data_IF_251469636265
#
_entry.id   IF_251469636265
#
_cell.length_a   1.000
_cell.length_b   1.000
_cell.length_c   1.000
_cell.angle_alpha   90.00
_cell.angle_beta   90.00
_cell.angle_gamma   90.00
#
_symmetry.space_group_name_H-M   'P 1'
#
loop_
_entity.id
_entity.type
_entity.pdbx_description
1 polymer ?
#
# COMPACT_ATOMS: atom_id res chain seq x y z
N UNK A 1 1.67 -23.14 -48.09
CA UNK A 1 1.74 -23.53 -46.58
C UNK A 1 2.41 -23.32 -45.43
N UNK A 2 1.53 -22.75 -44.36
CA UNK A 2 2.90 -22.03 -43.29
C UNK A 2 2.38 -22.75 -42.35
N UNK A 3 3.31 -23.73 -41.91
CA UNK A 3 4.17 -24.14 -41.07
C UNK A 3 3.43 -23.65 -39.46
N UNK A 4 2.13 -24.04 -38.86
CA UNK A 4 2.14 -23.43 -37.53
C UNK A 4 2.88 -24.47 -36.48
N UNK A 5 4.32 -23.33 -35.93
CA UNK A 5 4.92 -23.77 -34.98
C UNK A 5 4.20 -24.15 -34.03
N UNK A 6 4.16 -25.39 -32.95
CA UNK A 6 3.14 -25.90 -31.87
C UNK A 6 4.01 -24.91 -31.06
N UNK A 7 3.20 -24.17 -30.49
CA UNK A 7 3.74 -23.62 -29.01
C UNK A 7 3.56 -25.06 -27.80
N UNK A 8 4.94 -25.50 -27.51
CA UNK A 8 4.95 -26.36 -26.34
C UNK A 8 4.45 -25.55 -25.51
N UNK A 9 3.07 -26.27 -24.74
CA UNK A 9 2.79 -26.27 -23.26
C UNK A 9 3.32 -26.51 -22.39
N UNK A 10 4.01 -25.55 -21.55
CA UNK A 10 4.92 -25.50 -20.46
C UNK A 10 4.17 -25.85 -19.40
N UNK A 11 4.51 -27.71 -18.51
CA UNK A 11 3.59 -28.19 -18.26
C UNK A 11 3.86 -27.27 -16.14
N UNK A 12 2.65 -27.04 -15.76
CA UNK A 12 3.03 -26.39 -14.55
C UNK A 12 3.69 -27.62 -13.50
N UNK A 13 4.57 -26.77 -12.41
CA UNK A 13 4.95 -27.57 -12.30
C UNK A 13 4.06 -27.90 -11.20
N UNK A 14 4.11 -29.83 -10.92
CA UNK A 14 3.60 -30.02 -8.91
C UNK A 14 4.18 -29.49 -7.87
N UNK A 15 3.40 -29.35 -7.14
CA UNK A 15 3.28 -29.43 -5.88
C UNK A 15 4.37 -29.67 -4.93
N UNK A 16 5.31 -30.82 -4.99
CA UNK A 16 6.95 -31.42 -4.83
C UNK A 16 7.51 -30.70 -5.45
N UNK A 17 7.18 -29.82 -6.57
CA UNK A 17 8.08 -29.44 -7.16
C UNK A 17 8.26 -28.24 -6.61
N UNK A 18 7.35 -27.41 -6.30
CA UNK A 18 7.32 -25.84 -5.88
C UNK A 18 8.06 -26.13 -4.36
N UNK A 19 7.21 -27.16 -3.61
CA UNK A 19 8.04 -27.44 -2.32
C UNK A 19 9.75 -27.67 -2.25
N UNK A 20 10.30 -28.20 -3.15
CA UNK A 20 11.44 -28.33 -3.76
C UNK A 20 12.13 -26.99 -3.48
N UNK A 21 11.42 -26.58 -4.61
CA UNK A 21 11.88 -24.81 -5.12
C UNK A 21 11.85 -23.79 -3.68
N UNK A 22 10.97 -24.13 -2.80
CA UNK A 22 11.01 -23.29 -1.64
C UNK A 22 12.17 -23.82 -1.05
N UNK A 23 12.47 -24.83 -0.54
CA UNK A 23 13.15 -25.33 0.15
C UNK A 23 14.45 -25.22 -0.42
N UNK A 24 14.99 -25.30 -1.56
CA UNK A 24 16.10 -24.92 -2.11
C UNK A 24 16.46 -23.25 -1.76
N UNK A 25 15.25 -22.28 -1.98
CA UNK A 25 15.41 -20.97 -1.38
C UNK A 25 15.82 -20.23 -0.08
N UNK A 26 15.09 -21.34 0.57
CA UNK A 26 15.00 -20.59 1.90
C UNK A 26 16.58 -21.23 2.86
N UNK A 27 16.52 -22.11 1.97
CA UNK A 27 18.13 -23.20 3.02
C UNK A 27 19.45 -22.11 1.95
N UNK A 28 19.15 -21.21 0.97
CA UNK A 28 20.21 -20.37 0.48
C UNK A 28 20.07 -18.93 1.33
N UNK A 29 19.17 -18.68 1.81
CA UNK A 29 18.46 -17.18 2.39
C UNK A 29 19.42 -17.85 3.84
N UNK A 30 19.26 -19.02 4.12
CA UNK A 30 20.12 -19.29 5.48
C UNK A 30 21.64 -19.83 5.95
N UNK A 31 21.70 -19.72 4.91
CA UNK A 31 23.52 -19.79 4.24
C UNK A 31 23.47 -17.98 4.16
N UNK A 32 23.19 -17.14 3.86
CA UNK A 32 22.86 -15.87 3.56
C UNK A 32 23.18 -15.34 5.43
N UNK A 33 22.13 -15.18 5.61
CA UNK A 33 21.73 -15.31 7.67
C UNK A 33 22.91 -15.58 8.16
N UNK A 34 23.75 -16.73 8.32
CA UNK A 34 24.74 -16.68 8.76
C UNK A 34 26.12 -15.83 8.58
N UNK A 35 25.96 -15.53 7.26
CA UNK A 35 27.21 -14.72 6.84
C UNK A 35 26.72 -13.24 7.01
N UNK A 36 25.28 -12.48 7.85
CA UNK A 36 25.09 -11.45 7.88
C UNK A 36 25.31 -11.32 9.69
N UNK A 37 25.52 -12.63 10.42
CA UNK A 37 25.80 -12.38 11.63
C UNK A 37 27.25 -11.43 11.82
N UNK A 38 28.07 -11.74 10.95
CA UNK A 38 29.86 -11.24 11.53
C UNK A 38 29.45 -9.62 10.92
N UNK A 39 28.47 -9.39 10.38
CA UNK A 39 28.40 -7.63 10.24
C UNK A 39 28.34 -7.17 10.91
N UNK A 40 28.98 -5.54 11.25
CA UNK A 40 28.69 -4.53 11.75
C UNK A 40 27.55 -3.96 11.39
N UNK A 41 27.47 -2.37 12.45
CA UNK A 41 26.45 -1.71 11.96
C UNK A 41 27.02 -0.59 10.69
N UNK A 42 28.22 -0.11 10.64
CA UNK A 42 28.49 -0.01 9.42
C UNK A 42 28.97 -0.30 8.40
N UNK A 43 28.96 -1.83 8.06
CA UNK A 43 28.57 -2.72 6.80
C UNK A 43 27.46 -2.83 6.73
N UNK A 44 26.70 -2.77 7.31
CA UNK A 44 25.26 -2.56 7.02
C UNK A 44 24.88 -1.48 6.52
N UNK A 45 25.33 -0.30 6.76
CA UNK A 45 24.77 1.36 6.76
C UNK A 45 25.33 1.32 5.44
N UNK A 46 26.50 1.26 5.49
CA UNK A 46 27.12 1.20 3.85
C UNK A 46 26.10 0.41 2.78
N UNK A 47 25.65 -0.78 2.82
CA UNK A 47 24.64 -1.65 2.24
C UNK A 47 23.75 -0.70 1.79
N UNK A 48 23.11 -0.76 2.93
CA UNK A 48 21.86 0.19 2.84
C UNK A 48 21.94 1.69 1.83
N UNK A 49 23.00 2.08 2.36
CA UNK A 49 23.03 3.16 1.54
C UNK A 49 23.25 3.01 -0.02
N UNK A 50 24.20 2.11 -0.67
CA UNK A 50 24.34 1.70 -2.42
C UNK A 50 23.03 1.06 -2.57
N UNK A 51 21.93 0.78 -1.86
CA UNK A 51 20.83 -0.03 -2.72
C UNK A 51 20.19 1.50 -2.77
N UNK A 52 19.64 2.11 -1.64
CA UNK A 52 19.42 3.74 -1.84
C UNK A 52 19.65 3.88 -2.86
N UNK A 53 20.78 4.40 -3.25
CA UNK A 53 21.45 5.38 -4.50
C UNK A 53 21.21 4.21 -5.86
N UNK A 54 21.15 3.05 -6.17
CA UNK A 54 20.90 2.07 -7.06
C UNK A 54 19.11 2.25 -7.11
N UNK A 55 18.35 2.37 -6.67
CA UNK A 55 16.86 2.40 -6.57
C UNK A 55 16.82 3.82 -7.43
N UNK A 56 17.42 4.79 -6.45
CA UNK A 56 16.84 6.45 -6.85
C UNK A 56 17.75 6.32 -8.60
N UNK A 57 18.63 6.02 -8.82
CA UNK A 57 19.01 6.20 -10.20
C UNK A 57 18.10 5.53 -10.96
N UNK A 58 17.35 4.56 -10.59
CA UNK A 58 16.52 3.84 -11.76
C UNK A 58 15.40 3.90 -10.94
N UNK A 59 14.37 4.86 -10.35
CA UNK A 59 13.49 5.38 -9.88
C UNK A 59 12.39 5.33 -11.29
N UNK A 60 12.89 6.37 -11.96
CA UNK A 60 12.23 6.45 -13.49
C UNK A 60 11.76 5.20 -14.21
N UNK A 61 12.66 4.42 -14.26
CA UNK A 61 12.61 2.68 -15.38
C UNK A 61 12.19 1.88 -14.47
N UNK A 62 11.93 1.84 -13.58
CA UNK A 62 11.31 0.93 -12.77
C UNK A 62 9.94 1.39 -12.58
N UNK A 63 9.34 3.11 -12.83
CA UNK A 63 7.96 3.30 -12.53
C UNK A 63 7.34 2.81 -13.96
N UNK A 64 8.29 3.35 -14.75
CA UNK A 64 7.59 3.11 -16.52
C UNK A 64 7.28 1.63 -16.62
N UNK A 65 8.27 0.77 -16.11
CA UNK A 65 8.28 -0.69 -16.16
C UNK A 65 7.27 -0.94 -15.28
N UNK A 66 6.73 -0.90 -14.01
CA UNK A 66 5.37 -1.20 -13.20
C UNK A 66 3.78 -0.45 -14.22
N UNK A 67 4.15 0.93 -14.67
CA UNK A 67 2.78 1.71 -15.21
C UNK A 67 2.77 0.33 -16.51
N UNK A 68 3.27 0.07 -17.68
CA UNK A 68 3.90 -0.93 -18.55
C UNK A 68 2.95 -2.14 -18.55
N UNK A 69 3.35 -2.47 -17.16
CA UNK A 69 2.65 -4.17 -17.00
C UNK A 69 1.42 -4.36 -16.55
N UNK A 70 1.15 -3.12 -15.71
CA UNK A 70 0.08 -3.28 -14.94
C UNK A 70 -0.83 -2.51 -15.86
N UNK A 71 -0.69 -1.80 -16.13
CA UNK A 71 -1.94 -0.83 -17.37
C UNK A 71 -2.70 -0.14 -15.96
N UNK A 72 -1.49 0.19 -14.77
CA UNK A 72 -2.67 0.94 -14.08
C UNK A 72 -1.64 2.32 -13.20
N UNK A 73 -2.14 3.23 -12.80
CA UNK A 73 -1.51 4.74 -11.97
C UNK A 73 -0.97 5.43 -12.94
N UNK A 74 0.04 6.40 -12.66
CA UNK A 74 0.60 7.13 -13.53
C UNK A 74 1.97 7.44 -12.83
N UNK A 75 2.92 7.46 -14.20
CA UNK A 75 4.05 7.16 -14.42
C UNK A 75 4.92 7.91 -13.49
N UNK A 76 4.75 9.38 -13.21
CA UNK A 76 5.42 10.54 -12.45
C UNK A 76 5.40 10.32 -11.23
N UNK A 77 4.17 9.67 -10.86
CA UNK A 77 3.62 9.58 -9.24
C UNK A 77 4.17 8.07 -8.77
N UNK A 78 4.33 6.86 -10.01
CA UNK A 78 4.81 5.62 -9.55
C UNK A 78 6.46 6.28 -9.44
N UNK A 79 7.21 7.15 -9.55
CA UNK A 79 8.88 7.75 -9.78
C UNK A 79 8.66 8.42 -8.75
N UNK A 80 7.68 8.90 -7.54
CA UNK A 80 7.72 9.25 -6.57
C UNK A 80 7.52 8.66 -5.39
N UNK A 81 6.64 7.46 -5.45
CA UNK A 81 6.93 6.35 -5.16
C UNK A 81 8.03 5.42 -4.67
N UNK A 82 8.69 5.62 -5.89
CA UNK A 82 9.64 4.62 -5.78
C UNK A 82 11.41 5.68 -4.59
N UNK A 83 11.57 7.23 -5.43
CA UNK A 83 11.87 8.09 -4.75
C UNK A 83 11.84 7.81 -3.59
N UNK A 84 10.52 7.66 -2.85
CA UNK A 84 10.00 7.96 -1.78
C UNK A 84 10.92 6.43 -0.90
N UNK A 85 10.65 5.48 -1.55
CA UNK A 85 11.42 4.22 -0.72
C UNK A 85 12.81 4.58 -0.71
N UNK A 86 13.39 5.03 -1.56
CA UNK A 86 14.92 5.39 -1.46
C UNK A 86 15.28 6.43 -0.65
N UNK A 87 14.81 7.43 -1.00
CA UNK A 87 15.51 8.66 -0.19
C UNK A 87 15.15 8.77 0.98
N UNK A 88 13.74 8.83 1.29
CA UNK A 88 12.88 9.20 2.73
C UNK A 88 13.15 7.98 3.55
N UNK A 89 12.83 6.76 3.40
CA UNK A 89 13.10 6.11 3.92
C UNK A 89 14.59 5.56 4.47
N UNK A 90 15.19 5.92 3.45
CA UNK A 90 16.70 5.26 3.81
C UNK A 90 17.13 6.46 4.79
N UNK A 91 16.84 7.87 4.74
CA UNK A 91 16.81 9.08 6.21
C UNK A 91 16.62 9.06 7.11
N UNK A 92 14.84 8.05 7.03
CA UNK A 92 14.72 7.66 8.68
C UNK A 92 15.58 6.66 9.42
N UNK A 93 15.97 5.68 8.23
CA UNK A 93 16.82 4.47 9.03
C UNK A 93 18.20 5.01 9.45
N UNK A 94 18.65 5.86 8.58
CA UNK A 94 20.49 6.16 8.85
C UNK A 94 20.22 6.51 9.91
N UNK A 95 19.89 6.63 10.82
CA UNK A 95 20.01 7.14 12.52
C UNK A 95 19.55 5.89 13.39
N UNK A 96 19.42 4.67 12.90
CA UNK A 96 18.62 3.84 13.69
C UNK A 96 19.74 2.49 14.16
N UNK A 97 20.23 2.15 15.30
CA UNK A 97 20.79 1.04 15.25
C UNK A 97 20.16 0.06 15.35
N UNK A 98 20.97 -0.75 14.65
CA UNK A 98 20.08 -2.28 14.34
C UNK A 98 21.02 -3.60 14.67
N UNK A 99 22.53 -3.32 15.08
CA UNK A 99 23.03 -4.37 15.51
C UNK A 99 23.87 -4.14 16.56
N UNK A 100 24.28 -5.08 17.39
CA UNK A 100 24.78 -5.18 18.51
C UNK A 100 23.86 -4.19 20.02
N UNK A 101 24.74 -3.83 20.52
CA UNK A 101 23.59 -3.22 21.72
C UNK A 101 23.22 -1.84 21.07
N UNK A 102 21.78 -2.16 21.04
CA UNK A 102 20.94 -0.31 20.70
C UNK A 102 20.31 0.52 21.67
N UNK A 103 20.83 -0.23 23.40
CA UNK A 103 20.00 0.60 24.33
C UNK A 103 20.37 0.44 25.57
N UNK A 104 21.40 0.79 26.41
CA UNK A 104 21.10 0.64 27.94
C UNK A 104 20.15 1.33 28.89
N UNK A 105 19.64 1.32 29.54
CA UNK A 105 19.27 1.69 30.92
C UNK A 105 19.96 1.40 31.91
N UNK A 106 20.93 2.21 32.88
CA UNK A 106 21.54 2.10 33.88
C UNK A 106 20.93 1.54 35.47
N UNK A 107 19.18 2.53 34.98
CA UNK A 107 18.05 2.62 36.12
C UNK A 107 17.55 1.37 36.07
N UNK A 108 17.19 0.47 35.44
CA UNK A 108 16.47 -0.57 35.38
C UNK A 108 17.38 -1.95 35.43
N UNK A 109 18.92 -1.35 34.79
CA UNK A 109 19.74 -2.64 34.34
C UNK A 109 19.36 -3.24 33.40
N UNK A 110 18.49 -3.03 32.34
CA UNK A 110 18.25 -3.37 30.93
C UNK A 110 19.08 -2.74 29.44
N UNK A 111 19.58 -4.16 29.45
CA UNK A 111 20.60 -3.82 27.67
C UNK A 111 19.87 -4.31 26.61
N UNK A 112 20.02 -3.47 25.85
CA UNK A 112 18.74 -4.39 24.77
C UNK A 112 19.64 -4.17 23.35
N UNK A 113 19.81 -5.71 22.76
CA UNK A 113 20.65 -5.90 22.32
C UNK A 113 19.87 -6.24 20.57
N UNK A 114 20.24 -5.76 19.31
CA UNK A 114 19.53 -5.98 18.13
C UNK A 114 20.24 -7.37 17.68
N UNK A 115 19.61 -8.22 17.08
CA UNK A 115 19.46 -9.63 16.68
C UNK A 115 18.74 -9.50 14.95
N UNK A 116 19.24 -10.38 13.79
CA UNK A 116 18.18 -11.00 12.98
C UNK A 116 17.07 -11.50 13.33
N UNK A 117 16.21 -11.50 13.43
CA UNK A 117 14.85 -12.36 13.59
C UNK A 117 15.11 -13.46 12.23
N UNK A 118 15.75 -13.43 11.31
CA UNK A 118 16.27 -14.72 10.56
C UNK A 118 15.23 -14.75 9.47
N UNK A 119 14.76 -15.40 8.33
CA UNK A 119 14.74 -15.41 6.89
C UNK A 119 13.16 -14.70 6.90
N UNK A 120 12.83 -13.54 5.92
CA UNK A 120 11.77 -12.65 5.90
C UNK A 120 10.89 -13.33 4.75
N UNK A 121 9.95 -13.63 4.82
CA UNK A 121 8.43 -13.76 3.63
C UNK A 121 7.82 -12.37 2.97
N UNK A 122 8.78 -11.96 2.37
CA UNK A 122 8.10 -10.58 1.99
C UNK A 122 7.07 -10.52 0.50
N UNK A 123 5.70 -10.47 1.00
CA UNK A 123 4.44 -10.61 0.08
C UNK A 123 4.88 -8.75 -0.88
N UNK A 124 3.99 -8.88 -1.97
CA UNK A 124 4.18 -7.16 -2.39
C UNK A 124 2.87 -7.42 -3.09
N UNK A 125 2.56 -6.01 -3.19
CA UNK A 125 1.06 -5.68 -3.86
C UNK A 125 1.20 -5.37 -5.36
N UNK A 126 0.44 -5.38 -6.41
CA UNK A 126 0.19 -4.33 -7.75
C UNK A 126 0.22 -3.13 -7.77
N UNK A 127 -0.40 -2.57 -6.30
CA UNK A 127 -0.36 -1.42 -6.66
C UNK A 127 0.85 -0.41 -6.46
N UNK A 128 1.63 -0.94 -5.40
CA UNK A 128 3.05 -0.52 -5.62
C UNK A 128 3.95 -1.32 -5.57
N UNK A 129 4.66 -2.18 -6.58
CA UNK A 129 5.27 -2.63 -6.48
C UNK A 129 6.73 -2.99 -6.74
N UNK A 130 7.35 -2.00 -7.17
CA UNK A 130 9.05 -1.51 -7.36
C UNK A 130 9.11 -1.22 -5.98
N UNK A 131 8.23 -0.10 -5.54
CA UNK A 131 8.39 0.98 -4.28
C UNK A 131 8.81 -0.25 -3.10
N UNK A 132 7.31 -1.02 -3.07
CA UNK A 132 7.96 -2.08 -1.67
C UNK A 132 8.61 -2.81 -2.16
N UNK A 133 8.94 -3.40 -3.15
CA UNK A 133 10.23 -4.13 -3.04
C UNK A 133 11.37 -3.68 -2.64
N UNK A 134 12.02 -2.15 -3.00
CA UNK A 134 12.98 -1.58 -2.85
C UNK A 134 12.56 -1.53 -1.20
N UNK A 135 11.47 -0.91 -0.71
CA UNK A 135 11.63 -0.51 1.04
C UNK A 135 11.56 -1.68 1.64
N UNK A 136 11.05 -3.41 1.12
CA UNK A 136 10.97 -4.01 2.22
C UNK A 136 12.70 -4.73 1.95
N UNK A 137 13.33 -4.39 0.50
CA UNK A 137 14.68 -4.88 0.96
C UNK A 137 15.48 -3.77 2.00
N UNK A 138 15.49 -2.64 1.56
CA UNK A 138 16.05 -1.84 2.73
C UNK A 138 16.29 -2.26 3.75
N UNK A 139 14.51 -2.64 4.69
CA UNK A 139 14.60 -2.55 5.96
C UNK A 139 14.77 -4.25 6.63
N UNK A 140 15.01 -5.00 5.61
CA UNK A 140 15.71 -6.63 5.65
C UNK A 140 16.86 -6.38 5.70
N UNK A 141 18.06 -5.64 4.68
CA UNK A 141 19.17 -5.81 4.58
C UNK A 141 19.55 -4.81 5.78
N UNK A 142 19.44 -3.42 6.33
CA UNK A 142 19.33 -2.66 7.78
C UNK A 142 19.59 -3.75 9.18
N UNK A 143 18.85 -4.54 9.05
CA UNK A 143 18.58 -5.53 10.37
C UNK A 143 19.29 -7.07 9.45
N UNK A 144 19.98 -7.44 9.11
CA UNK A 144 20.43 -8.60 8.95
C UNK A 144 19.94 -9.57 8.16
N UNK A 145 18.89 -9.21 7.57
CA UNK A 145 17.86 -10.41 7.53
C UNK A 145 17.89 -10.40 6.05
N UNK A 146 18.03 -11.89 5.46
CA UNK A 146 17.73 -12.55 4.08
C UNK A 146 15.87 -12.43 3.84
N UNK A 147 15.95 -11.55 2.90
CA UNK A 147 14.28 -11.77 2.05
C UNK A 147 13.98 -12.41 1.18
N UNK A 148 12.60 -13.19 0.98
CA UNK A 148 12.26 -14.09 -0.20
C UNK A 148 11.17 -13.41 -0.63
N UNK A 149 11.22 -12.82 -2.09
CA UNK A 149 9.93 -12.49 -2.12
C UNK A 149 8.88 -13.48 -3.00
N UNK A 150 7.31 -12.93 -2.43
CA UNK A 150 6.29 -13.14 -3.35
C UNK A 150 5.79 -12.50 -3.98
N UNK A 151 6.18 -11.83 -5.64
CA UNK A 151 5.14 -10.94 -5.81
C UNK A 151 3.67 -11.29 -6.54
N UNK A 152 2.74 -10.39 -6.88
CA UNK A 152 1.45 -9.97 -7.33
C UNK A 152 2.10 -10.47 -8.82
N UNK A 153 0.99 -11.62 -9.56
CA UNK A 153 1.17 -11.91 -10.98
C UNK A 153 1.36 -11.14 -11.90
N UNK A 154 -0.01 -10.25 -11.73
CA UNK A 154 0.17 -8.89 -12.91
C UNK A 154 1.18 -7.67 -12.30
N UNK A 155 2.16 -8.05 -11.45
CA UNK A 155 3.37 -6.99 -11.40
C UNK A 155 4.66 -7.84 -10.81
N UNK A 156 5.00 -8.98 -11.59
CA UNK A 156 5.97 -10.13 -11.41
C UNK A 156 7.21 -9.54 -11.98
N UNK A 157 7.33 -8.83 -13.41
CA UNK A 157 8.69 -8.79 -13.94
C UNK A 157 8.46 -7.44 -13.37
N UNK A 158 8.00 -6.23 -13.05
CA UNK A 158 9.03 -5.01 -12.61
C UNK A 158 9.40 -5.23 -11.10
N UNK A 159 8.07 -6.11 -10.58
CA UNK A 159 9.00 -6.50 -9.07
C UNK A 159 10.24 -6.96 -9.16
N UNK A 160 10.23 -8.29 -10.04
CA UNK A 160 11.91 -8.69 -10.42
C UNK A 160 12.97 -7.81 -11.26
N UNK A 161 12.81 -6.41 -11.68
CA UNK A 161 13.26 -5.47 -11.94
C UNK A 161 13.89 -4.97 -10.93
N UNK A 162 13.11 -4.43 -9.96
CA UNK A 162 13.54 -3.77 -8.64
C UNK A 162 14.41 -4.80 -7.81
N UNK A 163 13.98 -5.93 -7.49
CA UNK A 163 14.10 -6.48 -6.87
C UNK A 163 15.91 -7.17 -7.11
N UNK A 164 16.04 -6.82 -8.42
CA UNK A 164 17.57 -6.91 -9.47
C UNK A 164 18.56 -5.88 -8.74
N UNK A 165 17.73 -4.39 -9.26
CA UNK A 165 18.58 -3.74 -8.42
C UNK A 165 18.69 -3.31 -7.75
N UNK A 166 18.45 -4.03 -6.62
CA UNK A 166 18.37 -3.72 -5.04
C UNK A 166 19.69 -4.83 -4.56
N UNK A 167 19.05 -5.62 -5.20
CA UNK A 167 19.97 -7.53 -4.94
C UNK A 167 21.23 -6.92 -5.61
N UNK A 168 21.87 -6.67 -6.54
CA UNK A 168 22.88 -6.52 -7.33
C UNK A 168 23.72 -5.48 -6.81
N UNK A 169 23.22 -4.44 -6.01
CA UNK A 169 23.58 -2.94 -5.67
C UNK A 169 24.24 -3.89 -4.39
N UNK A 170 23.69 -4.67 -3.18
CA UNK A 170 23.79 -5.35 -2.19
C UNK A 170 24.90 -5.96 -2.34
N UNK A 171 24.73 -6.70 -3.08
CA UNK A 171 25.92 -7.84 -3.58
C UNK A 171 27.01 -7.20 -3.70
N UNK A 172 27.25 -6.23 -4.03
CA UNK A 172 28.54 -5.14 -4.73
C UNK A 172 28.88 -4.67 -3.86
N UNK A 173 28.26 -4.11 -2.70
CA UNK A 173 28.52 -3.41 -1.66
C UNK A 173 28.99 -4.61 -0.35
N UNK A 174 29.09 -5.73 -0.76
CA UNK A 174 29.76 -6.71 0.16
C UNK A 174 28.34 -7.61 0.99
N UNK A 175 27.11 -7.97 0.68
CA UNK A 175 26.18 -8.42 1.28
C UNK A 175 26.29 -9.88 0.70
N UNK A 176 25.73 -10.63 1.38
CA UNK A 176 25.58 -12.04 0.80
C UNK A 176 24.98 -12.46 -0.63
N UNK A 177 25.29 -13.02 -1.35
CA UNK A 177 25.09 -13.20 -2.61
C UNK A 177 23.47 -13.68 -2.74
N UNK A 178 22.75 -14.60 -1.67
CA UNK A 178 21.24 -14.88 -1.55
C UNK A 178 20.35 -14.16 -0.83
N UNK A 179 21.30 -12.81 -0.27
CA UNK A 179 20.33 -11.84 0.75
C UNK A 179 19.20 -11.44 0.05
N UNK A 180 18.58 -11.69 -0.64
CA UNK A 180 17.60 -10.70 -1.63
C UNK A 180 16.94 -11.91 -2.65
N UNK A 181 16.03 -12.54 -2.86
CA UNK A 181 15.80 -13.95 -3.79
C UNK A 181 14.06 -13.50 -3.73
N UNK A 182 13.26 -14.06 -4.99
CA UNK A 182 12.08 -14.25 -5.23
C UNK A 182 11.76 -15.17 -5.66
N UNK A 183 10.20 -15.62 -5.61
CA UNK A 183 9.88 -17.31 -6.07
C UNK A 183 9.64 -16.89 -7.33
N UNK A 184 10.21 -17.89 -8.38
CA UNK A 184 10.33 -18.43 -9.70
C UNK A 184 9.26 -18.12 -9.77
N UNK A 185 8.15 -18.72 -9.08
CA UNK A 185 6.59 -19.41 -9.79
C UNK A 185 5.77 -18.40 -9.35
N UNK A 186 4.92 -17.91 -10.50
CA UNK A 186 3.65 -16.86 -9.85
C UNK A 186 2.09 -17.86 -9.81
N UNK A 187 2.71 -18.72 -8.52
CA UNK A 187 1.23 -19.48 -7.61
C UNK A 187 1.46 -19.02 -6.30
N UNK A 188 -0.08 -19.62 -5.96
CA UNK A 188 -0.67 -19.01 -4.71
C UNK A 188 -0.64 -20.22 -3.96
N UNK A 189 -0.05 -21.22 -4.47
CA UNK A 189 0.30 -22.65 -3.47
C UNK A 189 1.90 -22.41 -2.90
N UNK A 190 3.07 -21.82 -4.22
CA UNK A 190 4.37 -21.69 -3.88
C UNK A 190 4.30 -20.09 -2.63
N UNK A 191 3.30 -19.38 -2.87
CA UNK A 191 3.24 -18.25 -1.79
C UNK A 191 2.57 -18.71 -0.12
N UNK A 192 1.81 -19.82 -0.60
CA UNK A 192 1.43 -20.47 0.68
C UNK A 192 2.63 -21.36 1.36
N UNK A 193 3.49 -22.27 0.31
CA UNK A 193 4.18 -23.13 0.82
C UNK A 193 5.48 -21.51 1.37
N UNK A 194 5.78 -20.95 0.87
CA UNK A 194 6.92 -20.01 1.84
C UNK A 194 6.50 -19.50 2.81
N UNK A 195 5.40 -19.24 3.37
CA UNK A 195 4.72 -18.29 4.48
C UNK A 195 4.77 -19.52 5.42
N UNK A 196 4.57 -20.83 5.31
CA UNK A 196 4.71 -21.67 6.02
C UNK A 196 5.65 -22.37 6.31
N UNK A 197 6.66 -22.54 5.32
CA UNK A 197 7.88 -23.27 5.52
C UNK A 197 9.01 -22.99 6.85
N UNK A 198 9.37 -23.87 7.80
CA UNK A 198 9.95 -23.75 9.15
C UNK A 198 10.74 -22.84 9.03
N UNK A 199 11.63 -22.84 7.65
CA UNK A 199 13.01 -22.17 7.90
C UNK A 199 12.76 -20.58 7.61
N UNK A 200 11.61 -20.34 7.48
CA UNK A 200 11.01 -18.46 7.07
C UNK A 200 10.62 -18.24 8.84
N UNK A 201 11.09 -17.11 9.23
CA UNK A 201 11.37 -16.60 10.56
C UNK A 201 10.04 -15.51 10.87
N UNK A 202 9.72 -14.61 10.01
CA UNK A 202 9.05 -13.54 9.91
C UNK A 202 7.91 -13.49 8.66
N UNK A 203 6.74 -12.78 8.33
CA UNK A 203 6.44 -12.56 7.45
C UNK A 203 5.69 -10.73 7.13
N UNK A 204 6.23 -9.99 6.12
CA UNK A 204 5.94 -9.04 5.88
C UNK A 204 4.62 -8.81 4.57
N UNK A 205 3.59 -8.47 4.81
CA UNK A 205 2.69 -8.81 4.31
C UNK A 205 1.94 -7.87 3.61
N UNK A 206 1.84 -7.22 2.46
CA UNK A 206 1.51 -6.14 2.16
C UNK A 206 0.37 -6.35 0.72
N UNK A 207 -0.86 -6.73 1.16
CA UNK A 207 -1.96 -7.09 0.24
C UNK A 207 -3.16 -6.96 0.60
N UNK A 208 -4.11 -7.40 -0.30
CA UNK A 208 -5.71 -7.50 -0.05
C UNK A 208 -5.57 -8.22 1.45
N UNK A 209 -6.92 -8.14 2.16
CA UNK A 209 -7.60 -8.91 3.20
C UNK A 209 -6.99 -10.06 3.42
N UNK A 210 -7.75 -10.44 2.22
CA UNK A 210 -7.16 -12.51 2.59
C UNK A 210 -5.65 -12.48 2.55
N UNK A 211 -4.95 -11.90 2.02
CA UNK A 211 -3.72 -12.17 2.04
C UNK A 211 -2.88 -11.93 3.05
N UNK A 212 -3.48 -10.87 4.00
CA UNK A 212 -2.80 -10.65 5.35
C UNK A 212 -3.24 -11.34 6.05
N UNK A 213 -4.98 -11.81 6.29
CA UNK A 213 -5.28 -13.19 7.17
C UNK A 213 -4.70 -14.22 7.19
N UNK A 214 -3.99 -14.73 6.33
CA UNK A 214 -3.44 -15.90 5.64
C UNK A 214 -2.17 -16.06 6.51
N UNK A 215 -1.29 -14.81 5.94
CA UNK A 215 -0.26 -14.42 6.75
C UNK A 215 -0.15 -14.86 8.37
N UNK A 216 -0.84 -13.85 8.96
CA UNK A 216 -1.61 -13.71 10.11
C UNK A 216 -1.71 -15.57 10.44
N UNK A 217 -2.51 -16.10 9.73
CA UNK A 217 -2.45 -17.70 9.93
C UNK A 217 -1.35 -18.46 10.04
N UNK A 218 -0.35 -18.09 9.80
CA UNK A 218 0.89 -18.96 9.92
C UNK A 218 1.13 -19.37 10.96
N UNK A 219 0.96 -18.88 11.64
CA UNK A 219 1.36 -19.44 13.27
C UNK A 219 3.04 -18.82 13.17
N UNK A 220 3.32 -17.66 12.89
CA UNK A 220 4.89 -16.97 12.38
C UNK A 220 4.17 -15.56 12.95
N UNK A 221 5.40 -14.87 13.65
CA UNK A 221 5.46 -13.57 13.72
C UNK A 221 4.96 -13.05 12.00
N UNK A 222 4.30 -12.10 12.24
CA UNK A 222 3.63 -11.15 11.32
C UNK A 222 3.35 -9.91 10.99
N UNK A 223 3.88 -9.24 10.39
CA UNK A 223 3.45 -7.33 10.14
C UNK A 223 3.19 -7.77 8.86
N UNK A 224 1.45 -7.16 8.40
CA UNK A 224 0.84 -7.15 7.84
C UNK A 224 -0.18 -6.01 7.66
N UNK A 225 -0.55 -5.10 6.35
CA UNK A 225 -1.61 -4.31 6.36
C UNK A 225 -2.01 -4.66 4.95
N UNK A 226 -3.38 -4.04 5.08
CA UNK A 226 -4.75 -4.90 4.59
C UNK A 226 -5.04 -3.62 3.71
N UNK A 227 -5.94 -3.38 3.29
CA UNK A 227 -7.07 -2.75 2.74
C UNK A 227 -6.89 -1.30 3.23
N UNK A 228 -6.77 -0.29 2.92
CA UNK A 228 -7.18 0.95 3.58
C UNK A 228 -8.44 2.35 3.63
N UNK A 229 -8.99 2.12 4.47
CA UNK A 229 -10.70 2.81 3.96
C UNK A 229 -10.15 3.78 4.95
N UNK A 230 -9.28 4.89 4.37
CA UNK A 230 -9.09 6.26 5.09
C UNK A 230 -10.48 7.36 5.21
N UNK A 231 -10.42 7.74 6.04
CA UNK A 231 -11.32 8.74 6.40
C UNK A 231 -10.53 10.16 6.13
N UNK A 232 -10.88 11.06 5.56
CA UNK A 232 -10.82 12.61 5.98
C UNK A 232 -11.23 13.64 6.80
N UNK A 233 -11.59 13.96 7.53
CA UNK A 233 -12.43 15.10 8.74
C UNK A 233 -11.90 15.81 8.38
N UNK A 234 -12.85 17.24 7.73
CA UNK A 234 -12.82 18.35 7.34
C UNK A 234 -13.29 19.14 8.74
N UNK A 235 -12.99 19.54 10.17
CA UNK A 235 -13.59 19.98 10.90
C UNK A 235 -13.63 21.32 10.60
N UNK A 236 -14.27 22.38 11.14
CA UNK A 236 -14.86 23.76 10.67
C UNK A 236 -13.65 25.02 10.99
N UNK A 237 -13.60 24.13 12.13
CA UNK A 237 -12.04 25.33 12.51
C UNK A 237 -10.46 25.30 11.35
N UNK A 238 -10.77 24.13 10.58
CA UNK A 238 -9.58 23.90 8.96
C UNK A 238 -9.47 25.09 8.55
N UNK A 239 -8.18 25.22 7.98
CA UNK A 239 -8.20 26.14 6.91
C UNK A 239 -7.83 25.38 5.43
N UNK A 240 -9.29 25.69 5.27
CA UNK A 240 -10.36 25.30 4.77
C UNK A 240 -9.50 25.10 2.59
N UNK A 241 -8.87 25.69 2.47
CA UNK A 241 -8.53 25.86 1.22
C UNK A 241 -7.39 25.11 1.37
N UNK A 242 -6.57 25.00 2.41
CA UNK A 242 -5.28 23.78 2.73
C UNK A 242 -5.92 22.43 2.43
N UNK A 243 -7.26 22.32 3.40
CA UNK A 243 -7.55 20.91 3.47
C UNK A 243 -8.18 20.69 2.24
N UNK A 244 -8.82 20.97 1.43
CA UNK A 244 -9.29 20.96 0.27
C UNK A 244 -8.24 20.66 -0.79
N UNK A 245 -6.57 21.06 -0.72
CA UNK A 245 -6.05 21.25 -1.66
C UNK A 245 -4.66 19.62 -1.23
N UNK A 246 -4.58 19.23 -0.37
CA UNK A 246 -4.31 18.48 0.75
C UNK A 246 -5.13 16.87 0.42
N UNK A 247 -6.59 17.30 0.47
CA UNK A 247 -7.40 15.97 -0.07
C UNK A 247 -7.25 15.34 -1.81
N UNK A 248 -7.34 16.25 -2.64
CA UNK A 248 -7.16 16.53 -3.56
C UNK A 248 -5.72 16.29 -4.25
N UNK A 249 -4.57 16.68 -4.06
CA UNK A 249 -3.34 16.51 -4.40
C UNK A 249 -3.45 14.23 -3.44
N UNK A 250 -3.71 13.99 -2.71
CA UNK A 250 -3.66 12.53 -2.09
C UNK A 250 -4.61 11.86 -3.06
N UNK A 251 -5.91 12.09 -3.25
CA UNK A 251 -6.98 11.59 -4.08
C UNK A 251 -6.69 11.58 -5.34
N UNK A 252 -5.79 12.34 -6.18
CA UNK A 252 -5.75 12.34 -7.64
C UNK A 252 -4.14 11.47 -7.87
N UNK A 253 -3.48 11.23 -7.03
CA UNK A 253 -1.99 10.70 -6.75
C UNK A 253 -1.97 9.07 -7.10
N UNK A 254 -1.27 8.92 -8.22
CA UNK A 254 -1.32 7.34 -9.03
C UNK A 254 -2.63 7.16 -9.27
N UNK A 255 -3.68 8.04 -9.43
CA UNK A 255 -5.04 7.99 -9.50
C UNK A 255 -5.89 7.70 -8.67
N UNK A 256 -5.53 7.62 -7.30
CA UNK A 256 -6.18 6.84 -6.00
C UNK A 256 -5.57 5.74 -5.29
N UNK A 257 -4.45 5.32 -6.21
CA UNK A 257 -3.89 3.63 -6.04
C UNK A 257 -2.77 4.01 -4.99
N UNK A 258 -2.70 4.25 -3.87
CA UNK A 258 -2.24 4.42 -2.75
C UNK A 258 -3.29 3.98 -1.56
N UNK A 259 -3.29 3.03 -0.84
CA UNK A 259 -3.64 2.77 0.54
C UNK A 259 -4.07 3.55 1.64
N UNK A 260 -3.30 4.39 1.84
CA UNK A 260 -3.38 5.63 2.89
C UNK A 260 -3.79 6.85 1.81
N UNK A 261 -4.58 6.62 0.68
CA UNK A 261 -5.26 7.80 0.24
C UNK A 261 -6.59 7.72 0.56
N UNK A 262 -6.98 8.79 0.81
CA UNK A 262 -8.60 9.34 1.69
C UNK A 262 -9.81 8.76 0.43
N UNK A 263 -10.57 7.81 1.22
CA UNK A 263 -11.65 7.35 0.69
C UNK A 263 -13.16 8.05 0.81
N UNK A 264 -12.98 9.18 1.64
CA UNK A 264 -14.18 9.92 1.84
C UNK A 264 -13.65 11.25 2.37
N UNK A 265 -14.15 12.35 2.43
CA UNK A 265 -14.35 13.88 3.05
C UNK A 265 -15.59 13.30 3.65
N UNK A 266 -15.33 13.79 5.19
CA UNK A 266 -16.90 13.80 6.12
C UNK A 266 -16.00 15.24 6.47
N UNK A 267 -17.24 16.17 6.17
CA UNK A 267 -16.77 17.57 6.27
C UNK A 267 -18.45 18.18 7.14
N UNK A 268 -17.87 18.86 8.32
CA UNK A 268 -18.99 19.64 8.98
C UNK A 268 -20.03 20.84 8.19
N UNK A 269 -21.00 20.21 8.85
CA UNK A 269 -22.03 21.31 8.23
C UNK A 269 -22.00 22.54 8.00
N UNK A 270 -21.55 23.05 9.19
CA UNK A 270 -20.68 24.46 8.70
C UNK A 270 -20.16 25.33 7.41
N UNK A 271 -19.58 24.19 7.06
CA UNK A 271 -18.22 24.53 6.18
C UNK A 271 -18.46 23.65 4.60
N UNK A 272 -19.82 22.98 4.83
CA UNK A 272 -19.74 21.98 3.76
C UNK A 272 -20.01 22.66 2.41
N UNK A 273 -20.95 23.66 2.53
CA UNK A 273 -21.03 23.92 1.14
C UNK A 273 -20.02 24.94 0.41
N UNK A 274 -19.39 25.19 1.31
CA UNK A 274 -17.74 25.98 0.75
C UNK A 274 -16.83 25.57 0.72
N UNK A 275 -16.96 23.70 1.04
CA UNK A 275 -16.16 22.86 0.64
C UNK A 275 -16.37 22.30 -0.58
N UNK A 276 -17.58 22.44 -0.47
CA UNK A 276 -17.95 22.11 -2.50
C UNK A 276 -17.39 22.96 -3.11
N UNK A 277 -18.17 24.30 -2.83
CA UNK A 277 -17.29 25.21 -3.82
C UNK A 277 -16.01 25.19 -3.64
N UNK A 278 -15.15 25.43 -2.97
CA UNK A 278 -13.74 25.02 -3.07
C UNK A 278 -12.78 24.09 -3.79
N UNK A 279 -13.42 22.97 -3.67
CA UNK A 279 -13.27 21.42 -4.27
C UNK A 279 -13.27 21.11 -5.64
N UNK A 280 -14.81 22.15 -6.00
CA UNK A 280 -14.81 22.03 -7.63
C UNK A 280 -14.02 22.84 -8.58
N UNK A 281 -13.30 24.10 -7.73
CA UNK A 281 -12.30 24.49 -8.84
C UNK A 281 -10.75 23.83 -9.19
N UNK A 282 -10.79 22.46 -8.83
CA UNK A 282 -9.57 21.54 -8.38
C UNK A 282 -10.06 20.58 -9.78
N UNK A 283 -11.01 20.69 -10.80
CA UNK A 283 -11.40 19.73 -11.87
C UNK A 283 -12.00 18.22 -11.09
N UNK A 284 -12.58 18.70 -10.01
CA UNK A 284 -13.79 17.46 -9.65
C UNK A 284 -15.37 17.62 -10.04
N UNK A 285 -15.61 16.45 -10.57
CA UNK A 285 -16.73 16.33 -10.55
C UNK A 285 -17.95 15.36 -9.74
N UNK A 286 -19.03 16.34 -9.12
CA UNK A 286 -20.10 15.85 -8.21
C UNK A 286 -21.21 15.19 -9.12
N UNK A 287 -21.57 13.82 -9.05
CA UNK A 287 -22.14 13.13 -9.75
C UNK A 287 -23.56 13.28 -9.23
N UNK A 288 -24.50 13.50 -9.94
CA UNK A 288 -25.92 13.42 -9.42
C UNK A 288 -26.70 12.21 -9.05
N UNK A 289 -27.61 11.88 -9.04
CA UNK A 289 -28.53 10.47 -8.43
C UNK A 289 -27.97 9.85 -9.29
N UNK A 290 -28.42 9.76 -10.49
CA UNK A 290 -28.52 8.63 -11.84
C UNK A 290 -27.29 8.37 -12.20
N UNK A 291 -25.69 9.14 -12.43
CA UNK A 291 -24.38 9.00 -12.39
C UNK A 291 -23.85 8.12 -11.19
N UNK A 292 -24.23 8.41 -9.94
CA UNK A 292 -24.09 7.93 -8.52
C UNK A 292 -24.37 6.52 -8.63
N UNK A 293 -25.70 6.34 -9.21
CA UNK A 293 -26.40 4.60 -8.99
C UNK A 293 -25.47 3.85 -10.24
N UNK A 294 -25.30 4.72 -11.40
CA UNK A 294 -24.75 3.96 -12.47
C UNK A 294 -23.09 3.87 -12.00
N UNK A 295 -22.21 4.67 -11.38
CA UNK A 295 -20.94 4.10 -10.83
C UNK A 295 -20.87 3.16 -9.90
N UNK A 296 -22.07 3.35 -8.80
CA UNK A 296 -22.07 2.19 -8.02
C UNK A 296 -22.16 0.66 -8.41
N UNK A 297 -23.09 0.60 -9.44
CA UNK A 297 -23.50 -0.18 -10.13
C UNK A 297 -22.12 -0.49 -10.76
N UNK A 298 -21.36 -0.23 -11.82
CA UNK A 298 -20.24 -0.54 -12.18
C UNK A 298 -19.46 -1.03 -11.32
N UNK A 299 -19.14 -0.28 -9.80
CA UNK A 299 -17.97 -0.07 -9.56
C UNK A 299 -18.04 -1.40 -8.40
N UNK A 300 -19.18 -1.05 -7.70
CA UNK A 300 -19.56 -2.64 -6.53
C UNK A 300 -20.41 -3.76 -7.35
N UNK A 301 -21.37 -3.83 -8.54
CA UNK A 301 -22.32 -5.02 -8.99
C UNK A 301 -23.31 -4.28 -8.22
N UNK A 302 -24.00 -3.41 -7.31
CA UNK A 302 -24.95 -2.63 -6.58
C UNK A 302 -24.75 -1.53 -6.30
N UNK A 303 -26.31 -1.03 -5.81
CA UNK A 303 -26.58 0.36 -6.11
C UNK A 303 -26.66 0.71 -4.44
N UNK A 304 -26.92 1.81 -3.95
CA UNK A 304 -27.11 2.03 -2.42
C UNK A 304 -28.43 1.59 -2.16
N UNK A 305 -28.49 1.40 -0.75
CA UNK A 305 -29.94 0.59 0.23
C UNK A 305 -30.68 -0.22 -0.78
N UNK A 306 -29.66 -1.34 -1.48
CA UNK A 306 -30.72 -2.34 -2.44
C UNK A 306 -30.19 -3.71 -1.47
N UNK A 307 -31.16 -4.78 -1.42
CA UNK A 307 -30.89 -6.22 -1.20
C UNK A 307 -29.04 -6.74 -1.33
N UNK A 308 -28.51 -6.00 -2.64
CA UNK A 308 -27.43 -6.55 -2.94
C UNK A 308 -25.92 -5.77 -2.24
N UNK A 309 -26.15 -4.86 -1.27
CA UNK A 309 -24.62 -3.65 -1.25
C UNK A 309 -24.16 -4.66 -0.25
N UNK A 310 -25.01 -5.59 0.55
CA UNK A 310 -23.56 -7.03 1.56
C UNK A 310 -22.76 -7.54 0.93
N UNK A 311 -23.00 -7.95 -0.98
CA UNK A 311 -22.38 -8.80 -1.49
C UNK A 311 -21.38 -7.66 -2.42
N UNK A 312 -21.68 -6.83 -2.09
CA UNK A 312 -20.47 -5.29 -2.53
C UNK A 312 -19.50 -5.92 -3.04
N UNK A 313 -18.11 -6.07 -4.18
CA UNK A 313 -16.87 -6.12 -4.55
C UNK A 313 -16.95 -5.26 -5.55
N UNK A 314 -15.45 -4.62 -4.79
CA UNK A 314 -14.70 -3.57 -5.55
C UNK A 314 -14.66 -4.32 -7.00
N UNK A 315 -15.00 -4.13 -8.62
CA UNK A 315 -14.72 -4.14 -9.66
C UNK A 315 -12.76 -3.67 -9.67
N UNK A 316 -12.09 -4.96 -10.12
CA UNK A 316 -10.61 -4.75 -9.88
C UNK A 316 -9.98 -4.05 -10.87
N UNK A 317 -11.01 -3.99 -12.33
CA UNK A 317 -10.76 -2.93 -13.65
C UNK A 317 -10.88 -1.33 -12.62
N UNK A 318 -10.84 -1.21 -11.92
CA UNK A 318 -11.21 0.38 -11.67
C UNK A 318 -10.25 0.70 -10.98
N UNK A 319 -8.53 -0.05 -10.31
CA UNK A 319 -8.10 0.21 -9.52
C UNK A 319 -6.63 1.05 -10.25
N UNK A 320 -6.75 2.11 -10.06
CA UNK A 320 -5.64 2.48 -10.68
C UNK A 320 -5.68 3.53 -12.15
N UNK A 321 -7.06 3.21 -12.57
CA UNK A 321 -8.09 4.22 -13.80
C UNK A 321 -8.03 5.57 -13.41
N UNK A 322 -8.26 6.79 -14.73
CA UNK A 322 -8.14 7.34 -14.48
C UNK A 322 -9.46 7.80 -14.55
N UNK A 323 -10.44 9.27 -13.87
CA UNK A 323 -11.61 9.50 -13.61
C UNK A 323 -12.65 9.51 -14.93
N UNK A 324 -11.78 10.17 -15.81
CA UNK A 324 -12.57 9.87 -17.22
C UNK A 324 -13.20 8.37 -17.78
N UNK A 325 -12.07 7.81 -17.85
CA UNK A 325 -11.99 6.43 -18.12
C UNK A 325 -13.31 5.65 -17.51
N UNK A 326 -13.15 5.77 -15.73
CA UNK A 326 -14.59 5.25 -14.78
C UNK A 326 -15.84 5.77 -15.03
N UNK A 327 -15.66 6.88 -15.26
CA UNK A 327 -17.31 7.65 -15.97
C UNK A 327 -17.55 7.30 -17.07
N UNK A 328 -16.99 7.02 -18.31
CA UNK A 328 -17.51 6.30 -19.60
C UNK A 328 -17.50 5.08 -19.71
N UNK A 329 -17.21 4.39 -18.46
CA UNK A 329 -17.25 2.65 -18.40
C UNK A 329 -18.62 2.79 -17.44
N UNK A 330 -19.02 3.44 -16.68
CA UNK A 330 -19.51 2.99 -15.55
C UNK A 330 -21.05 4.04 -16.39
N UNK A 331 -20.77 4.83 -18.09
CA UNK A 331 -22.10 4.37 -18.96
C UNK A 331 -22.33 6.27 -18.30
N UNK A 332 -21.81 7.09 -17.94
CA UNK A 332 -21.55 8.70 -18.16
C UNK A 332 -20.48 9.79 -18.41
N UNK A 333 -20.92 10.72 -18.32
CA UNK A 333 -19.52 11.52 -19.10
C UNK A 333 -19.68 12.89 -17.73
N UNK A 334 -18.13 12.98 -18.35
CA UNK A 334 -17.37 14.12 -17.48
C UNK A 334 -16.50 14.92 -18.30
N UNK A 335 -16.19 16.24 -18.04
CA UNK A 335 -15.30 17.06 -18.45
C UNK A 335 -13.68 16.50 -18.57
N UNK A 336 -13.16 16.48 -19.85
CA UNK A 336 -12.01 15.43 -19.90
C UNK A 336 -10.71 15.76 -19.26
N UNK A 337 -10.58 16.80 -18.48
CA UNK A 337 -9.39 17.28 -17.36
C UNK A 337 -10.27 16.76 -16.12
N UNK A 338 -11.39 15.77 -15.70
CA UNK A 338 -11.73 16.12 -15.02
C UNK A 338 -10.41 14.93 -14.11
N UNK A 339 -10.19 15.03 -13.30
CA UNK A 339 -9.26 14.09 -11.93
C UNK A 339 -9.91 13.51 -11.03
N UNK A 340 -11.01 13.73 -10.34
CA UNK A 340 -11.62 13.36 -9.18
C UNK A 340 -12.85 12.84 -9.56
N UNK A 341 -13.57 12.20 -9.13
CA UNK A 341 -15.23 12.04 -9.28
C UNK A 341 -15.74 11.91 -7.44
N UNK A 342 -16.63 12.39 -7.34
CA UNK A 342 -17.12 13.24 -5.99
C UNK A 342 -18.60 12.51 -5.67
N UNK A 343 -19.07 11.62 -4.89
CA UNK A 343 -20.12 11.03 -4.57
C UNK A 343 -20.73 11.46 -2.91
N UNK A 344 -22.08 12.62 -3.22
CA UNK A 344 -22.60 12.67 -2.05
C UNK A 344 -23.13 11.15 -1.21
N UNK A 345 -22.87 10.98 -0.15
CA UNK A 345 -23.17 9.64 0.59
C UNK A 345 -23.88 10.07 1.98
N UNK A 346 -24.82 9.21 2.88
CA UNK A 346 -25.66 9.99 3.60
C UNK A 346 -25.03 9.24 5.00
N UNK A 347 -24.53 8.06 5.02
CA UNK A 347 -23.97 7.08 6.15
C UNK A 347 -22.52 6.56 5.56
N UNK A 348 -21.87 5.88 6.56
CA UNK A 348 -20.70 5.14 6.55
C UNK A 348 -21.06 3.32 6.42
N UNK A 349 -20.83 2.84 5.49
CA UNK A 349 -21.07 1.20 5.76
C UNK A 349 -21.95 0.44 4.70
N UNK A 350 -22.38 -0.70 4.90
CA UNK A 350 -22.89 -1.70 3.35
C UNK A 350 -23.58 -0.89 2.88
N UNK A 351 -24.78 0.05 3.12
CA UNK A 351 -25.85 0.77 2.48
C UNK A 351 -25.02 1.22 1.27
N UNK A 352 -24.58 2.28 1.51
CA UNK A 352 -23.65 3.16 0.89
C UNK A 352 -22.44 2.81 0.28
N UNK A 353 -22.41 1.92 -1.13
CA UNK A 353 -20.58 0.76 -1.66
C UNK A 353 -19.95 1.93 -1.63
N UNK A 354 -20.08 3.48 -1.85
CA UNK A 354 -18.74 4.12 -1.73
C UNK A 354 -18.25 4.45 -1.01
N UNK A 355 -18.59 4.42 -0.04
CA UNK A 355 -17.91 4.42 1.61
C UNK A 355 -16.58 3.20 1.73
N UNK A 356 -16.73 2.63 1.05
CA UNK A 356 -15.69 1.14 1.09
C UNK A 356 -14.32 1.97 0.57
N UNK A 357 -13.12 0.68 0.35
CA UNK A 357 -11.57 1.21 -0.38
C UNK A 357 -12.20 1.18 -1.95
N UNK A 358 -11.55 1.87 -2.99
CA UNK A 358 -11.49 2.35 -4.36
C UNK A 358 -10.34 2.00 -4.91
N UNK A 359 -9.25 2.40 -4.59
CA UNK A 359 -8.02 2.42 -5.06
C UNK A 359 -7.94 3.10 -6.38
N UNK A 360 -9.25 4.13 -6.73
CA UNK A 360 -9.20 5.17 -7.94
C UNK A 360 -9.61 6.58 -7.74
N UNK A 361 -9.66 7.73 -8.54
CA UNK A 361 -10.01 8.83 -8.01
C UNK A 361 -11.41 9.08 -7.85
N UNK A 362 -12.34 8.47 -6.98
CA UNK A 362 -13.59 8.66 -6.59
C UNK A 362 -13.24 8.69 -5.11
N UNK A 363 -13.62 10.02 -4.93
CA UNK A 363 -13.99 10.23 -3.27
C UNK A 363 -15.33 10.04 -2.77
N UNK A 364 -15.85 9.23 -1.53
CA UNK A 364 -17.09 9.90 -1.19
C UNK A 364 -16.87 11.02 -0.42
N UNK A 365 -18.18 11.59 0.09
CA UNK A 365 -18.47 12.83 0.52
C UNK A 365 -19.68 12.61 1.54
N UNK A 366 -19.14 13.27 2.66
CA UNK A 366 -20.53 13.21 4.11
C UNK A 366 -20.41 13.99 4.30
N UNK A 367 -21.56 14.24 5.37
CA UNK A 367 -21.80 15.59 6.17
C UNK A 367 -21.96 15.41 7.16
N UNK A 368 -21.01 16.14 8.57
CA UNK A 368 -20.87 15.75 9.69
C UNK A 368 -22.04 16.97 10.43
N UNK A 369 -23.02 16.69 11.42
CA UNK A 369 -23.94 17.16 11.71
C UNK A 369 -23.45 17.88 12.94
N UNK A 370 -21.97 17.01 14.08
CA UNK A 370 -21.30 17.88 15.26
C UNK A 370 -19.99 17.45 14.99
N UNK A 371 -19.23 17.92 15.91
CA UNK A 371 -17.21 17.15 15.84
C UNK A 371 -17.80 15.91 15.95
N UNK A 372 -18.49 15.26 17.39
CA UNK A 372 -18.66 14.09 17.44
C UNK A 372 -19.08 13.26 16.71
N UNK A 373 -20.19 13.51 16.06
CA UNK A 373 -20.75 12.72 14.10
C UNK A 373 -19.36 12.47 13.38
N UNK A 374 -18.91 13.89 13.26
CA UNK A 374 -17.17 14.02 12.05
C UNK A 374 -16.56 12.36 12.60
N UNK A 375 -15.94 12.73 14.05
CA UNK A 375 -15.46 11.64 14.80
C UNK A 375 -16.13 10.15 14.39
N UNK A 376 -17.12 10.16 14.70
CA UNK A 376 -18.07 8.58 14.79
C UNK A 376 -17.93 7.83 13.66
N UNK A 377 -18.30 9.12 12.62
CA UNK A 377 -17.95 8.33 10.96
C UNK A 377 -16.97 8.12 10.37
N UNK A 378 -15.72 9.15 11.02
CA UNK A 378 -14.44 8.49 10.61
C UNK A 378 -14.07 7.02 11.11
N UNK A 379 -14.40 7.14 12.45
CA UNK A 379 -13.85 5.87 13.49
C UNK A 379 -14.96 4.44 12.64
N UNK A 380 -16.08 5.21 12.16
CA UNK A 380 -17.01 3.55 11.41
C UNK A 380 -16.42 3.18 10.08
N UNK A 381 -15.69 4.48 9.62
CA UNK A 381 -15.22 4.32 8.03
C UNK A 381 -13.61 3.39 8.05
N UNK A 382 -13.15 3.30 9.60
CA UNK A 382 -11.89 2.73 9.61
C UNK A 382 -12.43 1.22 10.05
N UNK A 383 -13.30 1.18 10.88
CA UNK A 383 -13.75 -0.25 11.25
C UNK A 383 -14.26 -1.13 10.05
N UNK A 384 -15.09 -0.62 9.09
CA UNK A 384 -15.60 -0.57 7.67
C UNK A 384 -14.77 -1.97 7.27
N UNK A 385 -14.04 -1.44 6.93
CA UNK A 385 -12.90 -1.98 5.81
C UNK A 385 -11.39 -1.72 6.06
N UNK A 386 -10.72 -0.94 6.79
CA UNK A 386 -9.63 -0.46 6.58
C UNK A 386 -9.08 -0.15 8.30
N UNK A 387 -9.13 -0.88 9.15
CA UNK A 387 -9.09 -1.29 10.75
C UNK A 387 -7.35 -1.42 10.56
N UNK A 388 -6.87 -0.46 11.24
CA UNK A 388 -5.19 -0.58 11.81
C UNK A 388 -4.84 0.07 10.38
N UNK A 389 -4.80 1.07 9.65
CA UNK A 389 -4.39 1.33 8.60
C UNK A 389 -4.01 2.60 8.61
N UNK A 390 -4.74 3.38 8.31
CA UNK A 390 -4.72 5.13 8.16
C UNK A 390 -6.30 6.20 8.44
N UNK A 391 -6.01 7.26 8.97
CA UNK A 391 -6.88 8.39 9.33
C UNK A 391 -6.79 9.71 9.32
N UNK A 392 -6.89 10.61 8.35
CA UNK A 392 -6.66 11.83 8.22
C UNK A 392 -7.45 13.04 9.60
N UNK A 393 -7.25 13.98 9.71
CA UNK A 393 -7.71 15.51 10.18
C UNK A 393 -7.58 16.48 9.83
N UNK A 394 -8.17 17.52 9.36
CA UNK A 394 -7.64 18.68 8.97
C UNK A 394 -8.88 19.74 9.89
N UNK A 395 -8.29 20.09 11.37
CA UNK A 395 -8.34 21.28 12.06
C UNK A 395 -6.99 22.03 12.68
N UNK A 396 -7.96 23.33 13.28
CA UNK A 396 -7.18 23.92 14.12
C UNK A 396 -6.91 23.11 15.36
N UNK A 397 -7.72 22.75 15.68
CA UNK A 397 -8.32 22.63 17.39
C UNK A 397 -7.12 21.19 17.93
N UNK A 398 -6.52 21.19 18.66
CA UNK A 398 -5.28 20.25 18.76
C UNK A 398 -6.29 19.33 19.56
N UNK A 399 -7.13 19.84 19.96
CA UNK A 399 -7.62 18.94 21.56
C UNK A 399 -8.86 17.86 20.58
N UNK A 400 -8.91 18.58 19.51
CA UNK A 400 -10.32 17.52 18.15
C UNK A 400 -9.49 16.50 17.92
N UNK A 401 -8.20 17.15 17.41
CA UNK A 401 -6.93 16.60 17.00
C UNK A 401 -6.95 14.68 17.85
N UNK A 402 -6.67 15.53 18.77
CA UNK A 402 -6.25 14.25 20.04
C UNK A 402 -7.67 13.26 20.19
N UNK A 403 -8.67 13.77 20.57
CA UNK A 403 -9.35 12.88 20.33
C UNK A 403 -10.26 11.99 19.27
N UNK A 404 -9.83 12.50 18.04
CA UNK A 404 -10.09 11.77 17.02
C UNK A 404 -8.89 10.83 17.06
N UNK A 405 -8.23 10.93 16.98
CA UNK A 405 -6.62 10.04 17.22
C UNK A 405 -6.94 8.58 18.34
N UNK A 406 -7.91 8.97 19.31
CA UNK A 406 -7.83 8.24 20.58
C UNK A 406 -9.45 7.49 20.20
N UNK A 407 -9.93 7.62 19.08
CA UNK A 407 -11.76 7.04 18.42
C UNK A 407 -11.41 6.54 17.01
N UNK A 408 -10.39 6.88 16.27
CA UNK A 408 -10.24 6.24 15.23
C UNK A 408 -8.71 5.22 15.38
N UNK A 409 -8.95 3.79 15.16
CA UNK A 409 -8.44 2.79 14.92
C UNK A 409 -7.73 2.60 14.32
N UNK A 410 -6.57 3.40 13.74
CA UNK A 410 -5.50 3.60 12.83
C UNK A 410 -3.99 3.70 13.29
N UNK A 411 -3.00 2.70 12.41
CA UNK A 411 -1.96 3.30 13.72
C UNK A 411 -1.42 4.47 13.07
N UNK A 412 -1.36 5.19 12.22
CA UNK A 412 -1.08 6.11 11.22
C UNK A 412 -2.46 7.49 11.57
N UNK A 413 -2.08 8.82 11.98
CA UNK A 413 -3.46 9.60 12.08
C UNK A 413 -2.18 10.89 11.82
N UNK A 414 -2.69 11.74 10.50
CA UNK A 414 -2.11 12.70 9.31
C UNK A 414 -3.20 13.80 10.10
N UNK A 415 -2.54 15.27 10.53
CA UNK A 415 -2.73 16.07 10.74
C UNK A 415 -2.75 17.22 9.88
N UNK A 416 -3.65 17.71 9.03
CA UNK A 416 -3.49 18.83 7.97
C UNK A 416 -2.52 18.40 7.15
N UNK A 417 -2.34 17.14 6.64
CA UNK A 417 -1.44 17.03 5.31
C UNK A 417 -2.21 16.02 4.38
N UNK A 418 -1.31 15.84 3.14
CA UNK A 418 -2.23 15.20 2.79
C UNK A 418 -1.93 13.33 2.98
#
# INVERSE_FOLDING_TARGET
MAEKKAVKKVEEPTNEQIDQHVDELVQKALVALDKFESFDQDAVDYIVAKCSVAGLDQHGVLAEAAVKETGRGVFEDKAVKNLFACEYVTSNLRHLKTVGIINEDPLTGVTEIAEPVGVICGIVPTTNPTSTVIFKSLISLKTRNPIIFSFHPSAYECSVQAAKVVRDAAIAAGAPEDCIQWLGLRSMYATTALMNHPGVATILATGGNAMVKAAYSCGKPALGVGAGNVPAYVEKSCVLKRAVNDIVLSKSFDNGMICASEQAAIVDQEIYKEFKEEITRFKVHFVNADEKAKLEAFMFGCTSYTDKVNEAKLNPNVVGKDATWIAEQAGFKVPEDTQIICAECKEVGPNEPLTREKLSPVLAVLKATSTEDGIAKSAAMVEFNGLGHSAAIHTQNHDISVEFGLKCKAIRVIENAP
#
